data_IF_809453135263
#
_entry.id   IF_809453135263
#
_cell.length_a   1.000
_cell.length_b   1.000
_cell.length_c   1.000
_cell.angle_alpha   90.00
_cell.angle_beta   90.00
_cell.angle_gamma   90.00
#
_symmetry.space_group_name_H-M   'P 1'
#
loop_
_entity.id
_entity.type
_entity.pdbx_description
1 polymer ?
#
# COMPACT_ATOMS: atom_id res chain seq x y z
N UNK A 1 29.86 -35.18 -35.26
CA UNK A 1 28.62 -35.82 -34.40
C UNK A 1 28.01 -34.78 -34.56
N UNK A 2 27.66 -33.37 -35.20
CA UNK A 2 26.44 -32.24 -34.53
C UNK A 2 24.91 -33.06 -34.22
N UNK A 3 24.81 -33.30 -33.01
CA UNK A 3 23.12 -33.46 -33.11
C UNK A 3 22.52 -31.91 -32.85
N UNK A 4 21.87 -32.09 -34.27
CA UNK A 4 20.42 -31.29 -34.14
C UNK A 4 19.80 -31.21 -33.37
N UNK A 5 19.61 -29.89 -32.59
CA UNK A 5 18.48 -30.40 -31.54
C UNK A 5 17.69 -29.44 -32.63
N UNK A 6 16.68 -30.23 -32.58
CA UNK A 6 15.38 -29.83 -33.07
C UNK A 6 14.36 -28.94 -32.01
N UNK A 7 14.05 -28.25 -32.02
CA UNK A 7 13.55 -26.49 -31.05
C UNK A 7 12.39 -26.83 -31.58
N UNK A 8 11.44 -27.80 -31.79
CA UNK A 8 9.81 -27.39 -31.35
C UNK A 8 9.63 -26.67 -30.99
N UNK A 9 8.94 -25.30 -31.32
CA UNK A 9 8.44 -24.18 -31.28
C UNK A 9 7.16 -24.46 -30.97
N UNK A 10 6.72 -24.47 -29.91
CA UNK A 10 4.96 -25.25 -28.99
C UNK A 10 4.85 -23.75 -29.07
N UNK A 11 3.67 -23.75 -30.39
CA UNK A 11 3.49 -21.91 -30.61
C UNK A 11 2.29 -22.04 -29.62
N UNK A 12 2.40 -21.95 -28.48
CA UNK A 12 1.30 -21.97 -27.57
C UNK A 12 0.05 -19.90 -27.54
N UNK A 13 -0.96 -20.50 -28.45
CA UNK A 13 -1.41 -19.63 -28.63
C UNK A 13 -1.97 -18.65 -27.20
N UNK A 14 -1.17 -18.55 -26.60
CA UNK A 14 -1.65 -17.08 -25.26
C UNK A 14 -2.28 -15.81 -25.92
N UNK A 15 -3.26 -15.14 -25.76
CA UNK A 15 -3.67 -14.29 -25.85
C UNK A 15 -3.98 -13.63 -24.20
N UNK A 16 -2.88 -12.48 -24.31
CA UNK A 16 -2.89 -11.61 -23.17
C UNK A 16 -3.51 -10.18 -23.30
N UNK A 17 -4.71 -9.69 -22.64
CA UNK A 17 -5.28 -8.56 -23.01
C UNK A 17 -5.08 -7.49 -21.82
N UNK A 18 -4.32 -6.34 -21.89
CA UNK A 18 -4.42 -5.81 -20.97
C UNK A 18 -5.82 -4.40 -20.86
N UNK A 19 -6.88 -4.23 -20.37
CA UNK A 19 -7.16 -2.90 -20.39
C UNK A 19 -7.03 -1.86 -19.11
N UNK A 20 -6.88 -1.05 -19.84
CA UNK A 20 -6.26 0.49 -19.13
C UNK A 20 -7.37 1.64 -19.51
N UNK A 21 -7.82 2.13 -18.46
CA UNK A 21 -8.01 3.91 -18.74
C UNK A 21 -7.43 4.76 -19.00
N UNK A 22 -7.45 5.13 -20.49
CA UNK A 22 -5.97 6.34 -20.44
C UNK A 22 -7.32 7.48 -20.12
N UNK A 23 -6.70 8.72 -19.96
CA UNK A 23 -7.17 9.98 -19.68
C UNK A 23 -8.20 10.67 -21.03
N UNK A 24 -9.64 10.11 -21.01
CA UNK A 24 -10.01 10.95 -22.14
C UNK A 24 -9.81 12.16 -21.98
N UNK A 25 -9.14 12.82 -23.01
CA UNK A 25 -9.34 14.24 -23.21
C UNK A 25 -10.94 14.70 -23.58
N UNK A 26 -11.56 15.58 -22.76
CA UNK A 26 -13.01 16.34 -23.26
C UNK A 26 -12.82 17.24 -24.30
N UNK A 27 -13.87 16.30 -25.10
CA UNK A 27 -14.14 17.37 -26.60
C UNK A 27 -15.14 18.22 -26.06
N UNK A 28 -14.94 19.48 -26.14
CA UNK A 28 -16.18 20.21 -26.11
C UNK A 28 -16.59 19.99 -27.35
N UNK A 29 -17.77 19.89 -26.41
CA UNK A 29 -19.42 20.56 -27.53
C UNK A 29 -20.50 21.40 -26.75
N UNK A 30 -20.43 22.12 -27.29
CA UNK A 30 -20.97 23.98 -26.76
C UNK A 30 -22.59 23.12 -27.28
N UNK A 31 -23.75 23.04 -26.80
CA UNK A 31 -24.46 23.26 -26.90
C UNK A 31 -25.54 24.23 -25.86
N UNK A 32 -26.35 25.25 -25.89
CA UNK A 32 -26.82 25.75 -25.64
C UNK A 32 -27.99 25.62 -25.17
N UNK A 33 -28.68 26.17 -23.68
CA UNK A 33 -30.48 25.68 -23.72
C UNK A 33 -30.54 25.84 -22.16
N UNK A 34 -31.11 27.54 -22.51
CA UNK A 34 -32.08 28.30 -21.21
C UNK A 34 -33.08 27.77 -20.93
N UNK A 35 -33.31 27.45 -19.37
CA UNK A 35 -34.66 27.20 -18.72
C UNK A 35 -34.34 27.72 -17.39
N UNK A 36 -35.02 29.14 -17.55
CA UNK A 36 -35.29 29.90 -16.33
C UNK A 36 -36.12 29.25 -15.58
N UNK A 37 -36.48 28.73 -14.17
CA UNK A 37 -37.26 28.48 -13.06
C UNK A 37 -36.70 28.79 -11.49
N UNK A 38 -37.85 30.51 -11.33
CA UNK A 38 -37.79 31.14 -10.28
C UNK A 38 -38.58 30.61 -9.73
N UNK A 39 -38.45 30.55 -8.42
CA UNK A 39 -38.77 30.16 -7.09
C UNK A 39 -38.58 30.87 -6.12
N UNK A 40 -39.72 31.89 -5.22
CA UNK A 40 -39.95 32.21 -4.60
C UNK A 40 -39.98 32.06 -3.16
N UNK A 41 -39.85 31.92 -2.00
CA UNK A 41 -40.07 31.83 -0.66
C UNK A 41 -39.34 31.34 0.38
N UNK A 42 -39.94 33.08 1.01
CA UNK A 42 -39.54 33.39 2.28
C UNK A 42 -40.39 32.86 3.20
N UNK A 43 -39.25 32.03 4.83
CA UNK A 43 -39.87 31.44 5.55
C UNK A 43 -39.32 32.17 6.72
N UNK A 44 -39.82 32.89 8.21
CA UNK A 44 -39.44 33.18 9.10
C UNK A 44 -39.05 32.52 10.17
N UNK A 45 -37.86 32.63 10.64
CA UNK A 45 -37.89 32.39 11.94
C UNK A 45 -38.48 32.55 13.15
N UNK A 46 -38.91 31.53 14.24
CA UNK A 46 -39.16 32.76 15.75
C UNK A 46 -37.63 31.97 16.56
N UNK A 47 -37.74 33.13 17.23
CA UNK A 47 -36.73 33.29 18.62
C UNK A 47 -37.88 33.05 19.84
N UNK A 48 -37.15 31.85 20.46
CA UNK A 48 -37.91 30.90 21.93
C UNK A 48 -36.61 31.08 22.57
N UNK A 49 -36.41 32.41 23.74
CA UNK A 49 -35.96 32.37 24.95
C UNK A 49 -36.39 30.73 25.91
N UNK A 50 -35.11 30.22 26.45
CA UNK A 50 -35.26 30.00 27.33
C UNK A 50 -34.23 29.49 28.26
N UNK A 51 -34.53 29.76 29.10
CA UNK A 51 -33.81 29.66 30.71
C UNK A 51 -32.32 28.69 30.85
N UNK A 52 -31.39 29.17 31.77
CA UNK A 52 -30.32 28.45 32.17
C UNK A 52 -31.52 27.70 33.38
N UNK A 53 -30.52 26.66 33.44
CA UNK A 53 -31.46 26.20 34.89
C UNK A 53 -29.52 25.40 35.05
N UNK A 54 -29.13 25.71 36.49
CA UNK A 54 -27.65 25.45 37.43
C UNK A 54 -28.33 23.84 37.41
N UNK A 55 -26.74 23.10 37.01
CA UNK A 55 -27.01 21.70 37.82
C UNK A 55 -25.61 21.29 38.40
N UNK A 56 -25.52 21.88 39.31
CA UNK A 56 -24.57 21.51 40.83
C UNK A 56 -24.49 20.24 40.61
N UNK A 57 -23.38 19.36 40.37
CA UNK A 57 -23.33 17.62 40.35
C UNK A 57 -22.25 17.54 41.31
N UNK A 58 -22.56 16.88 42.50
CA UNK A 58 -22.22 16.71 43.62
C UNK A 58 -21.03 15.87 43.40
N UNK A 59 -19.83 15.99 43.23
CA UNK A 59 -18.75 14.57 43.09
C UNK A 59 -18.22 14.58 44.71
N UNK A 60 -18.90 13.55 45.27
CA UNK A 60 -18.73 12.80 46.60
C UNK A 60 -18.72 11.24 46.09
N UNK A 61 -17.35 10.55 45.99
CA UNK A 61 -17.46 9.16 46.41
C UNK A 61 -17.30 8.12 44.95
N UNK A 62 -15.72 8.55 44.73
CA UNK A 62 -15.23 6.82 43.87
C UNK A 62 -13.68 7.83 43.91
N UNK A 63 -12.99 7.97 44.95
CA UNK A 63 -11.67 7.77 45.29
C UNK A 63 -11.24 6.57 46.14
N UNK A 64 -11.59 6.44 47.07
CA UNK A 64 -10.84 4.74 47.41
C UNK A 64 -11.10 3.94 46.96
N UNK A 65 -9.92 2.98 45.64
CA UNK A 65 -10.04 1.26 46.12
C UNK A 65 -8.76 1.05 45.20
N UNK A 66 -7.70 1.73 44.93
CA UNK A 66 -6.62 1.42 44.29
C UNK A 66 -5.27 2.29 44.42
N UNK A 67 -5.06 2.61 46.13
CA UNK A 67 -4.19 2.31 46.25
C UNK A 67 -4.08 1.77 47.59
N UNK A 68 -3.52 0.16 47.15
CA UNK A 68 -3.35 -0.95 48.23
C UNK A 68 -2.68 -2.09 47.25
N UNK A 69 -1.44 -1.93 46.52
CA UNK A 69 -0.90 -3.24 46.61
C UNK A 69 0.88 -2.64 45.66
N UNK A 70 1.38 -1.45 46.18
CA UNK A 70 3.12 -1.32 46.43
C UNK A 70 3.41 -1.99 47.62
N UNK A 71 3.50 -3.19 47.89
CA UNK A 71 4.47 -3.67 48.90
C UNK A 71 5.96 -2.98 48.48
N UNK A 72 6.74 -2.07 49.46
CA UNK A 72 7.49 -2.13 49.65
C UNK A 72 8.42 -3.48 49.70
N UNK A 73 9.18 -3.84 48.56
CA UNK A 73 10.25 -4.61 49.57
C UNK A 73 11.61 -4.11 49.99
N UNK A 74 12.03 -4.10 51.00
CA UNK A 74 13.55 -3.57 51.38
C UNK A 74 14.81 -4.80 50.74
N UNK A 75 15.61 -4.61 50.04
CA UNK A 75 16.90 -5.29 49.69
C UNK A 75 17.25 -5.06 51.06
N UNK A 76 17.21 -6.36 51.90
CA UNK A 76 18.64 -6.38 52.27
C UNK A 76 19.76 -7.54 51.88
N UNK A 77 20.98 -6.76 52.09
CA UNK A 77 22.16 -7.35 51.02
C UNK A 77 22.05 -8.60 51.82
N UNK A 78 22.03 -9.97 50.79
CA UNK A 78 22.34 -11.15 51.71
C UNK A 78 22.78 -11.99 50.38
N UNK A 79 24.15 -12.17 49.97
CA UNK A 79 24.70 -13.24 48.89
C UNK A 79 23.90 -14.59 49.05
N UNK A 80 23.27 -14.63 48.49
CA UNK A 80 23.13 -15.90 47.61
C UNK A 80 23.24 -16.07 46.04
N UNK A 81 24.11 -16.99 45.23
CA UNK A 81 23.59 -17.45 43.88
C UNK A 81 22.50 -18.15 43.96
N UNK A 82 21.48 -17.55 43.60
CA UNK A 82 20.04 -18.76 42.72
C UNK A 82 20.11 -17.54 41.30
N UNK A 83 20.10 -18.57 40.15
CA UNK A 83 19.56 -18.35 38.83
C UNK A 83 18.27 -17.76 38.93
N UNK A 84 17.34 -16.68 39.16
CA UNK A 84 16.26 -16.45 39.07
C UNK A 84 16.60 -16.60 37.54
N UNK A 85 15.95 -17.46 37.06
CA UNK A 85 15.44 -18.17 35.62
C UNK A 85 14.10 -16.63 35.28
N UNK A 86 14.33 -15.57 34.98
CA UNK A 86 12.86 -14.86 34.20
C UNK A 86 12.31 -15.86 33.76
N UNK A 87 11.14 -15.35 34.49
CA UNK A 87 10.61 -16.24 33.50
C UNK A 87 10.43 -15.90 31.89
N UNK A 88 10.35 -16.63 30.48
CA UNK A 88 10.59 -16.50 29.33
C UNK A 88 9.92 -15.02 28.96
N UNK A 89 10.01 -13.84 29.05
CA UNK A 89 9.32 -13.25 28.18
C UNK A 89 8.37 -13.56 27.30
N UNK A 90 7.38 -14.30 27.00
CA UNK A 90 7.05 -14.57 26.12
C UNK A 90 6.44 -13.36 24.90
N UNK A 91 7.57 -13.52 23.87
CA UNK A 91 7.75 -12.89 23.33
C UNK A 91 6.09 -12.35 22.46
N UNK A 92 5.74 -11.17 22.47
CA UNK A 92 3.91 -10.93 23.00
C UNK A 92 3.82 -10.37 21.60
N UNK A 93 4.41 -11.27 19.88
CA UNK A 93 4.33 -11.01 18.58
C UNK A 93 2.72 -11.12 18.49
N UNK A 94 2.14 -9.76 18.26
CA UNK A 94 0.51 -9.44 17.71
C UNK A 94 0.28 -8.83 16.55
N UNK A 95 1.63 -9.07 15.88
CA UNK A 95 1.56 -9.40 14.02
C UNK A 95 0.17 -9.77 13.48
N UNK A 96 -0.70 -9.31 12.55
CA UNK A 96 -1.71 -10.03 11.96
C UNK A 96 -1.66 -9.95 10.34
N UNK A 97 -1.37 -11.09 9.97
CA UNK A 97 -1.51 -11.21 8.11
C UNK A 97 -2.63 -12.05 7.90
N UNK A 98 -2.92 -11.65 7.01
CA UNK A 98 -4.44 -12.40 5.73
C UNK A 98 -3.82 -13.77 5.43
N UNK A 99 -4.64 -14.62 6.18
CA UNK A 99 -4.18 -15.80 5.67
C UNK A 99 -5.51 -15.82 3.88
N UNK A 100 -4.42 -16.28 3.21
CA UNK A 100 -4.63 -16.31 1.51
C UNK A 100 -4.91 -18.29 1.38
N UNK A 101 -5.68 -18.76 0.64
CA UNK A 101 -5.99 -20.06 -0.02
C UNK A 101 -5.20 -19.68 -1.83
N UNK A 102 -4.66 -20.70 -1.53
CA UNK A 102 -3.90 -21.26 -3.31
C UNK A 102 -5.04 -20.89 -3.87
N UNK A 103 -4.91 -20.69 -5.10
CA UNK A 103 -5.81 -20.62 -6.31
C UNK A 103 -5.93 -22.31 -6.79
N UNK A 104 -7.18 -22.84 -7.05
CA UNK A 104 -7.41 -23.81 -7.80
C UNK A 104 -7.33 -24.40 -8.57
N UNK A 105 -7.22 -25.79 -9.26
CA UNK A 105 -6.98 -26.07 -10.47
C UNK A 105 -8.49 -25.54 -11.66
N UNK A 106 -7.79 -24.61 -12.69
CA UNK A 106 -9.19 -24.63 -13.86
C UNK A 106 -9.04 -25.99 -14.56
N UNK A 107 -10.19 -25.96 -15.17
CA UNK A 107 -9.94 -26.68 -16.34
C UNK A 107 -10.41 -25.69 -17.89
N UNK A 108 -9.57 -25.53 -18.39
CA UNK A 108 -10.14 -24.72 -19.74
C UNK A 108 -10.70 -25.21 -20.71
N UNK A 109 -11.62 -26.37 -20.87
CA UNK A 109 -12.83 -26.43 -21.46
C UNK A 109 -14.16 -25.62 -21.05
N UNK A 110 -14.13 -25.38 -19.33
CA UNK A 110 -15.03 -24.60 -18.70
C UNK A 110 -14.96 -23.35 -18.19
N UNK A 111 -13.36 -23.11 -18.48
CA UNK A 111 -13.26 -21.94 -17.95
C UNK A 111 -11.68 -21.53 -18.70
N UNK A 112 -11.79 -20.90 -19.40
CA UNK A 112 -10.54 -21.10 -20.68
C UNK A 112 -9.91 -19.44 -20.28
N UNK A 113 -10.31 -18.57 -19.64
CA UNK A 113 -10.36 -17.42 -19.11
C UNK A 113 -9.37 -16.96 -17.65
N UNK A 114 -8.06 -16.42 -17.24
CA UNK A 114 -7.73 -16.21 -15.90
C UNK A 114 -7.65 -14.69 -16.03
N UNK A 115 -8.47 -14.08 -15.17
CA UNK A 115 -8.29 -12.68 -14.99
C UNK A 115 -8.29 -12.13 -13.81
N UNK A 116 -6.93 -11.20 -13.32
CA UNK A 116 -6.72 -10.84 -12.00
C UNK A 116 -6.23 -9.07 -12.23
N UNK A 117 -6.39 -8.38 -11.01
CA UNK A 117 -6.22 -7.00 -10.85
C UNK A 117 -4.48 -7.01 -10.86
N UNK A 118 -3.58 -5.83 -11.77
CA UNK A 118 -2.03 -6.02 -12.03
C UNK A 118 -1.48 -5.27 -10.97
N UNK A 119 -2.34 -5.11 -9.79
CA UNK A 119 -1.60 -4.72 -8.91
C UNK A 119 -0.92 -5.41 -7.60
N UNK A 120 0.67 -5.25 -7.14
CA UNK A 120 1.15 -6.19 -6.91
C UNK A 120 2.35 -5.32 -5.80
N UNK A 121 2.33 -5.34 -4.62
CA UNK A 121 2.87 -4.92 -3.46
C UNK A 121 4.07 -5.52 -3.10
N UNK A 122 5.11 -4.86 -2.32
CA UNK A 122 6.59 -6.06 -2.54
C UNK A 122 7.01 -6.10 -1.20
N UNK A 123 5.96 -5.71 -0.10
CA UNK A 123 6.17 -6.10 1.31
C UNK A 123 6.41 -7.44 2.10
N UNK A 124 5.62 -8.09 1.72
CA UNK A 124 5.80 -10.06 1.90
C UNK A 124 6.98 -10.44 1.48
N UNK A 125 8.05 -9.82 0.76
CA UNK A 125 9.15 -10.46 0.75
C UNK A 125 10.36 -9.55 1.58
N UNK A 126 10.13 -8.36 1.88
CA UNK A 126 10.83 -7.60 2.96
C UNK A 126 10.49 -8.15 4.71
N UNK A 127 9.14 -7.98 4.82
CA UNK A 127 8.87 -8.71 6.05
C UNK A 127 9.46 -10.54 5.84
N UNK A 128 9.23 -11.01 4.90
CA UNK A 128 10.11 -12.23 5.38
C UNK A 128 11.57 -12.34 5.29
N UNK A 129 12.67 -11.12 4.74
CA UNK A 129 13.72 -11.01 5.29
C UNK A 129 14.05 -10.03 6.43
N UNK A 130 13.26 -9.52 6.97
CA UNK A 130 12.97 -9.07 8.24
C UNK A 130 13.32 -10.41 9.14
N UNK A 131 12.47 -11.14 9.36
CA UNK A 131 12.33 -12.33 9.79
C UNK A 131 13.13 -13.15 9.88
N UNK A 132 13.61 -13.40 8.99
CA UNK A 132 15.09 -14.06 8.79
C UNK A 132 16.45 -13.47 10.01
N UNK A 133 16.17 -12.13 9.42
CA UNK A 133 17.48 -11.57 9.31
C UNK A 133 17.54 -11.43 11.18
N UNK A 134 16.31 -11.26 11.87
CA UNK A 134 15.77 -10.94 13.25
C UNK A 134 15.70 -12.25 14.10
N UNK A 135 16.17 -13.23 13.52
CA UNK A 135 16.31 -14.88 13.70
C UNK A 135 14.34 -15.06 14.33
N UNK A 136 13.18 -14.52 13.74
CA UNK A 136 12.00 -14.24 13.87
C UNK A 136 11.77 -16.02 13.66
N UNK A 137 10.08 -16.76 13.60
CA UNK A 137 9.70 -17.40 12.93
C UNK A 137 8.67 -16.69 11.84
N UNK A 138 8.40 -17.74 10.36
CA UNK A 138 8.09 -17.08 9.39
C UNK A 138 6.62 -17.81 9.62
N UNK A 139 5.50 -17.17 9.61
CA UNK A 139 3.96 -17.30 9.49
C UNK A 139 4.01 -17.50 8.21
N UNK A 140 3.27 -18.80 7.55
CA UNK A 140 3.03 -19.42 6.72
C UNK A 140 1.71 -18.10 5.83
N UNK A 141 1.15 -17.56 6.51
CA UNK A 141 0.35 -15.97 5.81
C UNK A 141 1.47 -14.71 5.88
N UNK A 142 2.47 -14.69 5.74
CA UNK A 142 3.24 -13.93 5.49
C UNK A 142 4.09 -13.79 3.85
N UNK A 143 3.46 -15.80 3.75
CA UNK A 143 4.30 -15.56 1.98
C UNK A 143 3.06 -15.37 1.01
N UNK A 144 3.47 -14.61 0.27
CA UNK A 144 2.64 -13.66 -0.71
C UNK A 144 3.53 -13.99 -1.76
N UNK A 145 3.50 -15.25 -2.95
CA UNK A 145 4.62 -15.20 -3.92
C UNK A 145 4.34 -14.49 -5.05
N UNK A 146 3.44 -13.57 -5.56
CA UNK A 146 3.09 -12.52 -6.11
C UNK A 146 4.28 -11.33 -5.69
N UNK A 147 4.10 -11.24 -4.68
CA UNK A 147 5.00 -10.07 -3.77
C UNK A 147 6.16 -10.44 -3.83
N UNK A 148 6.50 -11.67 -3.62
CA UNK A 148 8.66 -12.09 -3.69
C UNK A 148 8.68 -12.56 -5.45
N UNK A 149 7.96 -12.52 -6.28
CA UNK A 149 8.34 -12.46 -7.40
C UNK A 149 8.30 -10.94 -8.33
N UNK A 150 7.34 -10.40 -7.54
CA UNK A 150 7.35 -8.91 -7.92
C UNK A 150 8.42 -8.22 -7.20
N UNK A 151 9.20 -7.91 -6.58
CA UNK A 151 10.50 -7.49 -5.72
C UNK A 151 11.35 -7.46 -6.20
N UNK A 152 11.49 -8.37 -7.47
CA UNK A 152 12.76 -8.44 -8.28
C UNK A 152 12.66 -7.63 -9.26
N UNK A 153 13.71 -6.62 -10.03
CA UNK A 153 13.60 -6.60 -11.28
C UNK A 153 14.16 -7.45 -12.01
N UNK A 154 13.35 -7.43 -12.96
CA UNK A 154 13.90 -8.66 -14.67
C UNK A 154 13.89 -7.62 -15.67
N UNK A 155 15.10 -8.29 -16.81
CA UNK A 155 15.58 -7.04 -18.00
C UNK A 155 13.85 -7.73 -18.90
N UNK A 156 13.30 -7.36 -18.77
CA UNK A 156 11.98 -7.38 -19.51
C UNK A 156 12.06 -6.49 -21.15
N UNK A 157 11.81 -6.78 -22.13
CA UNK A 157 11.49 -5.69 -23.17
C UNK A 157 10.61 -4.58 -22.88
N UNK A 158 11.16 -3.31 -23.24
CA UNK A 158 10.73 -2.12 -23.19
C UNK A 158 8.88 -1.80 -24.36
N UNK A 159 8.25 -1.33 -23.61
CA UNK A 159 7.48 -0.44 -24.78
C UNK A 159 8.23 0.10 -26.25
N UNK A 160 7.58 -0.01 -27.14
CA UNK A 160 7.43 0.32 -28.72
C UNK A 160 7.44 1.31 -28.93
N UNK A 161 7.50 2.85 -29.36
CA UNK A 161 7.02 3.96 -30.35
C UNK A 161 6.14 4.56 -29.09
N UNK A 162 4.62 4.85 -29.20
CA UNK A 162 4.14 5.34 -28.56
C UNK A 162 3.20 4.04 -27.58
N UNK A 163 3.64 2.74 -27.33
CA UNK A 163 2.57 1.57 -26.80
C UNK A 163 2.85 1.67 -25.13
N UNK A 164 1.93 1.63 -24.31
CA UNK A 164 2.36 1.70 -23.59
C UNK A 164 3.15 0.79 -22.23
N UNK A 165 2.93 -0.25 -22.89
CA UNK A 165 3.46 -1.66 -22.32
C UNK A 165 3.72 -2.41 -23.46
N UNK A 166 4.74 -2.85 -22.71
CA UNK A 166 5.35 -4.54 -23.34
C UNK A 166 4.76 -5.83 -22.63
N UNK A 167 4.28 -6.48 -23.42
CA UNK A 167 4.01 -7.70 -22.80
C UNK A 167 5.37 -8.95 -23.46
N UNK A 168 5.65 -9.33 -22.22
CA UNK A 168 6.58 -11.00 -22.36
C UNK A 168 6.09 -12.31 -22.08
N UNK A 169 6.28 -13.15 -22.68
CA UNK A 169 5.69 -14.60 -22.14
C UNK A 169 6.93 -15.56 -22.47
N UNK A 170 7.50 -16.63 -21.66
CA UNK A 170 8.09 -17.73 -21.49
C UNK A 170 7.43 -18.67 -21.19
N UNK A 171 8.02 -19.95 -21.57
CA UNK A 171 7.22 -21.41 -20.96
C UNK A 171 8.50 -22.25 -20.94
N UNK A 172 8.65 -22.98 -19.77
CA UNK A 172 9.11 -23.57 -19.30
C UNK A 172 8.85 -24.87 -18.61
N UNK A 173 9.72 -25.72 -18.35
CA UNK A 173 9.54 -27.12 -17.49
C UNK A 173 9.14 -26.69 -16.16
N UNK A 174 8.32 -27.38 -15.67
CA UNK A 174 7.88 -27.16 -14.11
C UNK A 174 9.20 -27.72 -13.34
N UNK A 175 9.86 -27.09 -12.16
CA UNK A 175 10.78 -27.80 -11.31
C UNK A 175 10.70 -28.62 -9.95
N UNK A 176 9.00 -28.37 -10.15
CA UNK A 176 8.63 -29.20 -8.94
C UNK A 176 7.70 -30.39 -9.47
N UNK A 177 6.96 -29.85 -10.51
CA UNK A 177 6.29 -31.24 -11.12
C UNK A 177 7.12 -31.59 -12.62
N UNK A 178 6.94 -32.59 -12.63
CA UNK A 178 7.41 -32.88 -13.94
C UNK A 178 6.49 -33.16 -15.28
N UNK A 179 4.97 -33.17 -14.25
CA UNK A 179 4.39 -33.06 -15.48
C UNK A 179 3.08 -32.27 -15.31
N UNK A 180 3.99 -31.13 -15.18
CA UNK A 180 3.75 -29.62 -15.35
C UNK A 180 4.63 -28.71 -16.35
N UNK A 181 3.84 -27.73 -16.39
CA UNK A 181 4.74 -26.60 -17.14
C UNK A 181 4.84 -25.49 -16.32
N UNK A 182 5.63 -24.55 -16.58
CA UNK A 182 5.56 -23.00 -15.80
C UNK A 182 4.94 -22.25 -17.38
N UNK A 183 4.22 -21.26 -17.41
CA UNK A 183 4.20 -20.20 -18.11
C UNK A 183 3.85 -18.75 -17.42
N UNK A 184 5.40 -17.86 -17.82
CA UNK A 184 5.51 -16.62 -17.61
C UNK A 184 4.56 -15.32 -18.29
N UNK A 185 3.91 -14.70 -17.57
CA UNK A 185 3.03 -13.89 -18.27
C UNK A 185 3.79 -12.50 -17.59
N UNK A 186 4.73 -11.12 -18.32
CA UNK A 186 5.11 -10.23 -17.37
C UNK A 186 4.69 -8.92 -18.69
N UNK A 187 4.30 -8.19 -17.90
CA UNK A 187 4.00 -6.64 -18.26
C UNK A 187 4.71 -5.29 -18.01
N UNK A 188 4.89 -4.55 -18.72
CA UNK A 188 6.35 -3.46 -18.22
C UNK A 188 5.86 -2.11 -19.04
N UNK A 189 6.35 -1.01 -18.32
CA UNK A 189 6.25 0.30 -18.57
C UNK A 189 7.30 0.43 -19.05
N UNK A 190 7.54 1.69 -19.91
CA UNK A 190 8.55 2.64 -19.83
C UNK A 190 8.87 3.68 -18.69
N UNK A 191 10.36 3.08 -18.60
CA UNK A 191 10.68 4.17 -17.21
C UNK A 191 10.88 5.69 -17.94
N UNK A 192 10.40 6.94 -16.92
CA UNK A 192 10.62 8.39 -17.08
C UNK A 192 11.44 9.13 -16.21
N UNK A 193 12.46 9.79 -16.89
CA UNK A 193 13.69 10.55 -15.67
C UNK A 193 13.01 11.23 -14.78
N UNK A 194 12.96 10.91 -13.26
CA UNK A 194 12.09 12.00 -11.98
C UNK A 194 12.26 13.28 -12.31
N UNK A 195 13.00 14.30 -13.44
CA UNK A 195 13.27 15.35 -13.62
C UNK A 195 12.01 15.64 -14.69
N UNK A 196 11.79 14.48 -15.43
CA UNK A 196 10.72 14.95 -16.17
C UNK A 196 8.52 14.77 -15.95
N UNK A 197 9.27 14.05 -14.39
CA UNK A 197 8.17 13.66 -13.62
C UNK A 197 6.85 15.07 -13.39
N UNK A 198 5.58 14.74 -13.41
CA UNK A 198 5.04 15.83 -12.48
C UNK A 198 5.07 16.17 -11.40
N UNK A 199 4.92 17.59 -10.87
CA UNK A 199 4.94 18.17 -9.69
C UNK A 199 4.05 17.34 -8.64
N UNK A 200 4.98 17.20 -7.41
CA UNK A 200 3.90 16.67 -6.51
C UNK A 200 3.83 17.61 -5.34
N UNK A 201 2.87 16.82 -4.61
CA UNK A 201 1.91 17.14 -3.22
C UNK A 201 2.13 16.09 -2.62
N UNK A 202 3.20 16.20 -1.58
CA UNK A 202 3.64 15.18 -0.78
C UNK A 202 3.55 15.58 0.94
N UNK A 203 2.54 15.07 1.40
CA UNK A 203 1.75 15.01 2.89
C UNK A 203 2.37 13.90 3.39
N UNK A 204 3.66 13.98 4.44
CA UNK A 204 3.84 12.76 5.48
C UNK A 204 2.97 12.98 6.87
N UNK A 205 2.17 11.61 6.87
CA UNK A 205 1.90 11.21 7.92
C UNK A 205 2.01 10.53 8.92
N UNK A 206 3.19 11.49 9.68
CA UNK A 206 3.71 9.67 10.92
C UNK A 206 3.27 9.63 11.75
N UNK A 207 3.42 8.40 12.26
CA UNK A 207 3.29 8.15 13.57
C UNK A 207 4.47 8.32 14.42
N UNK A 208 4.49 8.89 15.38
CA UNK A 208 5.18 9.65 16.23
C UNK A 208 5.16 9.11 17.86
N UNK A 209 3.84 8.00 17.63
CA UNK A 209 3.44 6.99 19.06
C UNK A 209 4.61 6.47 20.19
N UNK A 210 4.60 6.42 21.26
CA UNK A 210 5.99 5.71 21.96
C UNK A 210 6.26 4.54 21.55
N UNK A 211 5.36 3.23 20.85
CA UNK A 211 6.21 2.43 19.95
C UNK A 211 7.26 2.56 19.06
N UNK A 212 7.40 3.94 18.64
CA UNK A 212 7.91 4.56 17.47
C UNK A 212 9.14 4.74 17.75
N UNK A 213 9.71 4.42 18.75
CA UNK A 213 11.02 4.72 19.78
C UNK A 213 12.04 3.98 19.05
N UNK A 214 12.04 2.92 19.03
CA UNK A 214 13.32 1.73 18.10
C UNK A 214 14.20 2.32 16.66
N UNK A 215 15.28 2.19 16.62
CA UNK A 215 15.84 2.44 15.71
C UNK A 215 15.27 2.26 14.49
N UNK A 216 14.41 0.69 14.39
CA UNK A 216 14.18 0.52 12.93
C UNK A 216 12.65 1.15 12.88
N UNK A 217 12.80 1.80 13.24
CA UNK A 217 11.17 2.66 13.05
C UNK A 217 11.16 4.22 13.21
N UNK A 218 10.53 4.88 14.03
CA UNK A 218 11.01 6.56 13.63
C UNK A 218 12.02 7.19 13.04
N UNK A 219 13.41 6.94 13.77
CA UNK A 219 14.61 6.95 13.42
C UNK A 219 14.94 6.28 11.70
N UNK A 220 14.10 5.19 11.48
CA UNK A 220 14.74 4.52 9.86
C UNK A 220 14.03 5.80 8.75
N UNK A 221 12.47 5.75 9.29
CA UNK A 221 11.78 7.08 8.79
C UNK A 221 11.75 7.99 8.51
N UNK A 222 12.88 8.76 9.68
CA UNK A 222 13.57 10.45 9.51
C UNK A 222 14.53 9.69 8.30
N UNK A 223 15.22 9.15 8.42
CA UNK A 223 16.55 8.87 7.34
C UNK A 223 16.07 8.33 6.07
N UNK A 224 14.68 8.32 6.19
CA UNK A 224 14.24 7.37 4.32
C UNK A 224 13.41 8.64 4.29
N UNK A 225 12.36 9.63 4.48
CA UNK A 225 12.16 10.54 4.62
C UNK A 225 12.81 11.97 3.87
N UNK A 226 14.04 12.03 4.48
CA UNK A 226 15.26 13.11 4.09
C UNK A 226 16.14 13.23 3.03
N UNK A 227 16.48 11.47 3.22
CA UNK A 227 16.90 10.92 1.49
C UNK A 227 15.79 10.93 0.49
N UNK A 228 14.65 11.33 0.82
CA UNK A 228 13.24 11.44 -0.60
C UNK A 228 13.50 12.94 -1.09
N UNK A 229 13.30 13.86 0.25
CA UNK A 229 13.30 15.47 -0.02
C UNK A 229 14.70 15.39 -0.63
N UNK A 230 16.21 15.13 -0.55
CA UNK A 230 17.21 15.24 -1.16
C UNK A 230 17.08 15.45 -3.11
N UNK A 231 15.51 14.16 -3.57
CA UNK A 231 15.23 14.61 -4.81
C UNK A 231 13.87 15.08 -5.11
N UNK A 232 13.38 16.13 -4.21
CA UNK A 232 12.30 17.08 -4.74
C UNK A 232 12.80 18.60 -4.91
N UNK A 233 12.02 19.46 -5.68
CA UNK A 233 12.74 20.12 -6.32
C UNK A 233 11.42 21.44 -6.16
N UNK A 234 11.65 22.74 -6.75
CA UNK A 234 10.85 23.35 -6.35
C UNK A 234 9.53 23.73 -6.76
N UNK A 235 9.36 22.75 -8.11
CA UNK A 235 7.80 22.17 -8.29
C UNK A 235 7.05 21.47 -7.27
N UNK A 236 7.88 20.78 -6.67
CA UNK A 236 7.13 19.96 -5.04
C UNK A 236 6.75 21.16 -3.98
N UNK A 237 5.59 20.49 -3.39
CA UNK A 237 5.19 20.40 -2.35
C UNK A 237 5.24 19.95 -0.99
N UNK A 238 5.72 19.80 0.07
CA UNK A 238 5.85 19.07 1.07
C UNK A 238 5.14 19.39 2.57
N UNK A 239 4.17 18.68 3.00
CA UNK A 239 3.60 19.32 4.60
C UNK A 239 3.87 17.73 5.35
N UNK A 240 3.88 17.79 6.27
CA UNK A 240 4.03 16.88 7.65
C UNK A 240 3.00 17.37 8.68
N UNK A 241 2.34 15.84 8.42
CA UNK A 241 1.73 16.30 9.85
C UNK A 241 1.91 14.97 10.91
N UNK A 242 1.70 14.85 12.15
CA UNK A 242 2.27 13.73 13.09
C UNK A 242 0.97 13.71 13.95
N UNK A 243 0.55 12.30 14.44
CA UNK A 243 -0.18 11.60 15.18
C UNK A 243 0.43 10.71 16.23
N UNK A 244 -0.05 10.98 17.25
CA UNK A 244 0.15 10.44 18.57
C UNK A 244 -1.20 10.05 19.56
N UNK A 245 -1.21 10.78 20.75
CA UNK A 245 -2.57 11.17 21.43
C UNK A 245 -2.89 12.44 20.64
N UNK A 246 -2.66 12.99 19.83
CA UNK A 246 -3.41 14.05 18.76
C UNK A 246 -2.29 13.97 17.44
N UNK A 247 -3.25 14.86 16.63
CA UNK A 247 -2.29 15.09 14.93
C UNK A 247 -1.84 16.77 15.52
N UNK A 248 -0.72 16.81 15.31
CA UNK A 248 -0.19 18.00 14.76
C UNK A 248 0.51 18.19 13.14
N UNK A 249 0.11 19.86 12.92
CA UNK A 249 0.98 19.63 11.75
C UNK A 249 2.32 20.57 11.90
N UNK A 250 2.95 19.79 11.14
CA UNK A 250 4.76 19.76 11.96
C UNK A 250 5.21 21.32 10.49
N UNK A 251 4.67 21.09 9.22
CA UNK A 251 5.20 21.13 8.28
C UNK A 251 3.68 21.49 7.22
N UNK A 252 4.06 22.99 6.52
CA UNK A 252 2.93 22.62 5.58
C UNK A 252 3.13 23.66 4.71
N UNK A 253 2.92 22.86 3.06
CA UNK A 253 3.02 23.37 2.00
C UNK A 253 3.99 23.70 1.72
N UNK A 254 5.59 23.32 1.97
CA UNK A 254 7.04 24.07 2.04
C UNK A 254 7.53 23.67 -0.01
N UNK A 255 7.74 24.50 -0.32
CA UNK A 255 8.83 23.94 -1.75
C UNK A 255 9.64 22.86 -1.45
N UNK A 256 9.54 21.69 -2.12
CA UNK A 256 10.43 21.02 -2.33
C UNK A 256 12.12 20.74 -2.56
N UNK A 257 12.53 22.22 -2.76
CA UNK A 257 13.78 22.87 -2.48
C UNK A 257 14.25 23.36 -1.69
N UNK A 258 13.26 23.77 -0.35
CA UNK A 258 13.55 24.28 0.51
C UNK A 258 14.38 22.92 1.54
N UNK A 259 14.96 22.23 1.51
CA UNK A 259 15.72 20.85 1.66
C UNK A 259 15.88 21.41 3.33
N UNK A 260 16.17 22.45 3.70
CA UNK A 260 17.02 22.40 5.31
C UNK A 260 15.85 22.84 6.01
N UNK A 261 14.45 23.09 5.35
CA UNK A 261 13.01 23.13 6.24
C UNK A 261 13.01 22.06 6.35
N UNK A 262 12.49 20.93 5.37
CA UNK A 262 12.05 20.38 5.66
C UNK A 262 13.10 19.22 6.07
N UNK A 263 14.48 18.89 6.33
CA UNK A 263 14.97 17.72 6.83
C UNK A 263 15.15 18.85 8.65
N UNK A 264 15.02 19.28 8.51
CA UNK A 264 15.16 19.83 10.18
C UNK A 264 13.81 20.08 10.88
N UNK A 265 12.34 19.45 10.18
CA UNK A 265 11.04 19.22 10.14
C UNK A 265 11.55 17.86 10.76
N UNK A 266 11.41 16.85 9.75
CA UNK A 266 11.91 15.44 9.67
C UNK A 266 12.04 15.21 11.16
N UNK A 267 13.73 15.56 11.45
CA UNK A 267 15.19 15.61 11.92
C UNK A 267 14.39 15.99 13.61
N UNK A 268 13.77 16.56 13.76
CA UNK A 268 13.02 17.20 15.11
C UNK A 268 11.85 16.28 15.60
N UNK A 269 11.67 15.18 14.84
CA UNK A 269 10.32 14.42 15.25
C UNK A 269 10.75 13.40 16.28
N UNK A 270 10.04 13.23 17.45
CA UNK A 270 10.46 12.96 18.79
C UNK A 270 9.37 11.78 19.17
N UNK A 271 9.48 10.65 18.90
CA UNK A 271 8.45 9.35 19.37
C UNK A 271 8.06 9.31 21.14
N UNK A 272 6.59 9.92 20.79
CA UNK A 272 6.06 10.12 22.34
C UNK A 272 4.55 9.73 22.21
N UNK A 273 3.89 9.18 23.99
CA UNK A 273 2.77 9.24 23.92
C UNK A 273 1.90 8.37 23.62
N UNK A 274 0.14 8.15 23.24
CA UNK A 274 -0.32 7.15 23.33
C UNK A 274 -0.96 6.70 21.51
N UNK A 275 -1.15 6.00 20.99
CA UNK A 275 -1.71 6.18 19.62
C UNK A 275 -3.21 6.21 19.55
N UNK A 276 -3.50 7.54 19.27
CA UNK A 276 -4.89 7.95 18.68
C UNK A 276 -4.98 8.66 17.35
N UNK A 277 -5.03 8.03 16.35
CA UNK A 277 -4.35 8.49 15.08
C UNK A 277 -5.76 8.82 14.03
N UNK A 278 -6.57 8.76 14.20
CA UNK A 278 -8.05 9.11 13.15
C UNK A 278 -8.09 10.71 12.32
N UNK A 279 -7.99 11.74 13.38
CA UNK A 279 -7.52 13.15 13.30
C UNK A 279 -6.81 13.34 12.23
N UNK A 280 -5.59 12.70 12.04
CA UNK A 280 -4.26 12.82 11.35
C UNK A 280 -5.21 12.80 9.93
N UNK A 281 -5.43 11.06 9.48
CA UNK A 281 -5.83 10.77 8.50
C UNK A 281 -6.94 12.39 7.45
N UNK A 282 -7.37 12.44 7.96
CA UNK A 282 -8.55 14.12 7.48
C UNK A 282 -7.91 15.20 7.80
N UNK A 283 -6.54 15.47 8.56
CA UNK A 283 -5.85 16.47 8.47
C UNK A 283 -4.59 16.95 7.28
N UNK A 284 -4.13 15.30 7.41
CA UNK A 284 -3.41 14.94 6.04
C UNK A 284 -3.94 15.14 4.78
N UNK A 285 -5.28 15.12 4.61
CA UNK A 285 -6.08 14.95 3.39
C UNK A 285 -6.86 16.08 3.10
N UNK A 286 -6.68 17.22 4.27
CA UNK A 286 -7.08 18.43 4.05
C UNK A 286 -6.12 19.57 3.57
N UNK A 287 -4.91 18.86 4.09
CA UNK A 287 -3.65 19.65 3.77
C UNK A 287 -3.51 19.16 2.41
N UNK A 288 -3.62 18.08 1.69
CA UNK A 288 -3.25 17.63 0.39
C UNK A 288 -4.52 18.29 -0.57
N UNK A 289 -5.45 18.40 0.07
CA UNK A 289 -6.55 19.47 -0.71
C UNK A 289 -6.15 20.91 -0.72
N UNK A 290 -5.38 21.18 0.27
CA UNK A 290 -5.32 22.91 0.32
C UNK A 290 -4.36 22.87 -0.58
N UNK A 291 -2.97 22.03 -0.63
CA UNK A 291 -2.44 22.26 -1.69
C UNK A 291 -2.19 21.73 -3.02
N UNK A 292 -3.48 21.12 -3.41
CA UNK A 292 -3.29 20.49 -4.38
C UNK A 292 -2.76 20.85 -5.69
N UNK A 293 -2.15 19.96 -6.64
CA UNK A 293 -1.71 20.62 -8.02
C UNK A 293 -2.39 20.18 -8.62
N UNK A 294 -2.72 20.59 -9.73
CA UNK A 294 -3.79 19.92 -10.68
C UNK A 294 -2.97 19.27 -12.29
N UNK A 295 -2.99 18.16 -12.36
CA UNK A 295 -2.37 17.41 -13.37
C UNK A 295 -0.92 17.15 -12.54
N UNK A 296 -0.57 17.22 -11.64
CA UNK A 296 0.44 16.68 -10.38
C UNK A 296 -0.08 15.56 -9.63
N UNK A 297 0.87 14.89 -9.08
CA UNK A 297 0.77 13.88 -8.18
C UNK A 297 0.56 14.39 -6.79
N UNK A 298 -0.55 14.18 -6.23
CA UNK A 298 -1.25 14.28 -5.03
C UNK A 298 -1.23 13.11 -4.45
N UNK A 299 -0.28 13.10 -3.21
CA UNK A 299 -0.31 11.80 -2.43
C UNK A 299 -0.30 12.14 -0.29
N UNK A 300 -0.96 10.80 -0.04
CA UNK A 300 -0.49 11.00 1.91
C UNK A 300 0.22 9.98 1.67
N UNK A 301 1.75 10.21 2.29
CA UNK A 301 2.51 8.97 2.64
C UNK A 301 2.25 8.86 4.21
N UNK A 302 1.23 7.32 4.56
CA UNK A 302 1.33 7.49 5.97
C UNK A 302 3.03 6.33 5.95
N UNK A 303 3.30 6.70 7.43
CA UNK A 303 4.37 6.04 7.94
C UNK A 303 3.95 5.60 9.47
N UNK A 304 4.07 4.17 9.80
CA UNK A 304 3.95 3.46 10.93
C UNK A 304 4.29 2.35 11.36
N UNK A 305 4.32 1.80 12.51
CA UNK A 305 4.84 0.50 13.24
C UNK A 305 3.27 -0.68 12.81
N UNK A 306 1.94 -0.06 12.75
CA UNK A 306 1.25 -1.07 11.99
C UNK A 306 -0.09 -0.71 13.19
N UNK A 307 0.56 -0.26 14.37
CA UNK A 307 -0.42 -0.06 15.33
C UNK A 307 -1.77 1.36 14.93
N UNK A 308 -2.45 1.11 14.39
CA UNK A 308 -3.27 2.28 13.65
C UNK A 308 -4.83 2.21 14.62
N UNK A 309 -4.24 2.36 16.09
CA UNK A 309 -5.37 2.98 16.43
C UNK A 309 -5.95 4.42 16.74
N UNK A 310 -6.45 4.34 15.26
CA UNK A 310 -7.02 5.43 14.26
C UNK A 310 -8.30 6.26 15.17
N UNK A 311 -8.70 5.43 16.22
CA UNK A 311 -10.39 5.72 16.84
C UNK A 311 -11.63 5.68 15.88
N UNK A 312 -11.11 5.37 14.66
CA UNK A 312 -12.01 3.92 13.54
C UNK A 312 -11.93 2.98 13.87
N UNK A 313 -13.11 2.40 14.87
CA UNK A 313 -12.26 0.93 15.40
C UNK A 313 -12.26 -0.45 14.68
N UNK A 314 -12.96 -0.23 13.62
CA UNK A 314 -13.67 -1.30 12.25
C UNK A 314 -12.89 -0.50 11.26
N UNK A 315 -12.36 -2.10 10.28
CA UNK A 315 -11.87 -1.57 9.12
C UNK A 315 -12.69 -1.23 8.11
N UNK A 316 -13.83 -1.26 7.96
CA UNK A 316 -15.01 -1.05 7.15
C UNK A 316 -14.91 0.48 7.61
N UNK A 317 -15.14 1.29 8.45
CA UNK A 317 -15.15 2.58 8.38
C UNK A 317 -13.92 3.01 8.34
N UNK A 318 -12.84 2.65 8.02
CA UNK A 318 -11.45 3.09 7.60
C UNK A 318 -11.62 2.99 6.23
N UNK A 319 -12.04 1.83 5.55
CA UNK A 319 -12.10 1.77 4.15
C UNK A 319 -12.93 3.00 3.78
N UNK A 320 -14.07 3.07 4.23
CA UNK A 320 -15.01 3.99 3.66
C UNK A 320 -14.39 5.54 3.33
N UNK A 321 -13.83 5.88 4.92
CA UNK A 321 -13.12 7.22 5.12
C UNK A 321 -12.01 7.32 3.94
N UNK A 322 -11.08 5.90 3.77
CA UNK A 322 -10.34 6.43 2.39
C UNK A 322 -11.02 6.35 1.13
N UNK A 323 -12.01 5.49 0.70
CA UNK A 323 -12.96 5.45 -0.17
C UNK A 323 -13.42 6.91 -0.45
N UNK A 324 -14.07 7.54 0.09
CA UNK A 324 -14.63 8.71 0.13
C UNK A 324 -13.51 9.59 -0.30
N UNK A 325 -12.36 9.61 0.43
CA UNK A 325 -10.87 10.70 -0.21
C UNK A 325 -10.61 10.12 -1.56
N UNK A 326 -11.03 9.08 -1.46
CA UNK A 326 -10.16 8.48 -3.43
C UNK A 326 -10.45 9.73 -4.25
N UNK A 327 -12.33 9.75 -3.59
CA UNK A 327 -12.37 10.49 -5.41
C UNK A 327 -12.20 12.06 -5.42
N UNK A 328 -10.96 12.42 -4.92
CA UNK A 328 -10.45 13.91 -4.09
C UNK A 328 -9.45 13.86 -5.08
N UNK A 329 -9.04 12.69 -5.51
CA UNK A 329 -7.68 12.66 -7.00
C UNK A 329 -6.18 12.82 -6.02
N UNK A 330 -6.39 12.53 -4.13
CA UNK A 330 -5.23 12.36 -3.50
C UNK A 330 -5.01 10.98 -3.47
N UNK A 331 -4.10 10.26 -3.40
CA UNK A 331 -3.76 8.79 -3.18
C UNK A 331 -2.88 9.19 -1.97
N UNK A 332 -3.18 7.39 -1.60
CA UNK A 332 -2.66 7.16 -0.02
C UNK A 332 -1.68 6.20 -0.15
N UNK A 333 -0.51 6.15 0.15
CA UNK A 333 0.34 5.19 0.38
C UNK A 333 0.56 4.67 1.75
N UNK A 334 1.24 3.44 1.79
CA UNK A 334 1.70 3.17 3.26
C UNK A 334 2.90 2.53 3.11
N UNK A 335 3.63 2.96 4.03
CA UNK A 335 4.75 2.49 4.54
C UNK A 335 5.00 2.22 6.13
N UNK A 336 5.00 1.12 6.01
CA UNK A 336 4.95 -0.17 7.78
C UNK A 336 6.74 -0.01 8.06
N UNK A 337 6.81 -0.32 9.46
CA UNK A 337 8.40 -0.47 10.15
C UNK A 337 8.01 -1.02 11.28
N UNK A 338 8.83 -2.16 11.62
CA UNK A 338 9.33 -2.29 12.68
C UNK A 338 8.37 -3.58 12.98
N UNK A 339 8.75 -4.57 13.97
CA UNK A 339 8.00 -5.36 14.21
C UNK A 339 7.23 -5.99 15.33
N UNK A 340 6.60 -7.01 15.47
CA UNK A 340 6.18 -7.27 16.86
C UNK A 340 4.23 -7.10 17.21
N UNK A 341 3.77 -5.95 16.88
CA UNK A 341 2.52 -5.52 16.97
C UNK A 341 1.78 -4.91 15.54
N UNK A 342 2.66 -5.70 14.09
CA UNK A 342 2.41 -4.68 13.11
C UNK A 342 1.22 -5.80 12.45
N UNK A 343 0.35 -4.63 11.99
CA UNK A 343 -0.78 -5.03 11.33
C UNK A 343 -1.31 -4.86 9.79
N UNK A 344 -0.46 -5.89 9.30
CA UNK A 344 -0.42 -5.70 7.40
C UNK A 344 -1.27 -5.81 7.01
N UNK A 345 -2.35 -6.26 7.41
CA UNK A 345 -3.67 -6.64 6.38
C UNK A 345 -4.10 -5.08 6.37
N UNK A 346 -4.36 -4.44 7.72
CA UNK A 346 -4.64 -3.08 7.91
C UNK A 346 -3.98 -1.70 6.68
N UNK A 347 -2.77 -2.26 6.59
CA UNK A 347 -1.87 -1.37 5.64
C UNK A 347 -2.24 -1.26 4.30
N UNK A 348 -2.07 -2.89 3.63
CA UNK A 348 -2.58 -3.07 2.33
C UNK A 348 -3.89 -2.45 2.12
N UNK A 349 -5.27 -3.05 2.97
CA UNK A 349 -6.24 -2.49 2.37
C UNK A 349 -6.11 -1.15 2.30
N UNK A 350 -5.22 -0.52 2.90
CA UNK A 350 -5.88 1.00 3.33
C UNK A 350 -4.91 1.80 1.72
N UNK A 351 -3.48 1.17 1.36
CA UNK A 351 -3.00 1.27 0.42
C UNK A 351 -3.82 0.93 -1.14
N UNK A 352 -4.45 0.13 -1.13
CA UNK A 352 -5.77 -0.59 -2.61
C UNK A 352 -6.24 0.28 -2.37
N UNK A 353 -7.63 0.74 -1.07
CA UNK A 353 -8.24 1.60 -1.26
C UNK A 353 -8.13 2.84 -1.53
N UNK A 354 -6.65 3.73 -1.09
CA UNK A 354 -6.54 4.98 -1.56
C UNK A 354 -5.99 5.01 -2.52
N UNK A 355 -5.74 3.87 -3.52
CA UNK A 355 -4.90 3.88 -5.23
C UNK A 355 -3.35 4.14 -4.85
N UNK A 356 -2.86 3.38 -3.52
CA UNK A 356 -1.17 3.74 -3.52
C UNK A 356 -0.54 2.86 -3.56
N UNK A 357 0.15 2.66 -2.95
CA UNK A 357 1.32 1.55 -2.96
C UNK A 357 1.85 1.42 -1.38
N UNK A 358 1.68 -0.23 -0.93
CA UNK A 358 1.83 -0.51 0.02
C UNK A 358 3.90 -0.98 0.11
N UNK A 359 4.42 -0.74 1.23
CA UNK A 359 5.61 -1.62 1.45
C UNK A 359 6.11 -1.76 2.82
N UNK A 360 6.61 -2.45 3.45
CA UNK A 360 7.12 -2.51 4.58
C UNK A 360 9.04 -2.24 4.78
N UNK A 361 9.47 -1.51 5.47
CA UNK A 361 10.75 -0.76 5.27
C UNK A 361 11.32 -1.33 5.96
N UNK A 362 12.25 -2.44 6.20
CA UNK A 362 13.26 -2.75 7.03
C UNK A 362 14.90 -2.61 7.14
N UNK A 363 14.72 -1.44 6.33
CA UNK A 363 16.66 -1.19 5.80
C UNK A 363 16.50 0.42 5.69
N UNK A 364 17.44 0.44 5.38
CA UNK A 364 17.70 2.05 4.52
C UNK A 364 17.71 1.31 3.07
N UNK A 365 18.14 0.34 2.55
CA UNK A 365 18.41 -0.36 1.27
C UNK A 365 16.83 0.03 0.62
N UNK A 366 15.94 -0.70 1.69
CA UNK A 366 14.20 -0.84 1.37
C UNK A 366 13.90 0.37 1.55
N UNK A 367 13.82 1.44 2.18
CA UNK A 367 13.57 2.94 2.48
C UNK A 367 13.91 3.36 1.01
N UNK A 368 15.17 3.40 0.74
CA UNK A 368 15.79 3.66 -0.73
C UNK A 368 15.05 3.22 -2.24
N UNK A 369 14.72 2.09 -1.79
CA UNK A 369 14.33 1.61 -3.26
C UNK A 369 12.84 2.25 -3.18
N UNK A 370 12.11 1.76 -2.03
CA UNK A 370 10.43 1.93 -2.18
C UNK A 370 10.16 3.63 -1.97
N UNK A 371 11.23 4.71 -1.72
CA UNK A 371 10.80 5.94 -1.74
C UNK A 371 11.44 6.95 -2.12
N UNK A 372 12.64 6.19 -3.10
CA UNK A 372 12.85 7.50 -4.19
C UNK A 372 13.52 6.71 -5.70
N UNK A 373 13.70 5.26 -5.71
CA UNK A 373 13.44 4.35 -7.02
C UNK A 373 12.53 4.57 -7.17
N UNK A 374 11.54 3.64 -6.88
CA UNK A 374 9.77 3.18 -7.05
C UNK A 374 8.64 4.50 -6.50
N UNK A 375 9.15 4.90 -5.67
CA UNK A 375 7.99 6.49 -5.25
C UNK A 375 8.32 7.68 -6.69
N UNK A 376 9.65 7.57 -7.14
CA UNK A 376 9.70 8.39 -8.20
C UNK A 376 9.50 7.52 -9.55
N UNK A 377 9.30 6.55 -10.14
CA UNK A 377 8.00 5.77 -10.18
C UNK A 377 6.75 5.59 -10.57
N UNK A 378 6.41 5.66 -9.61
CA UNK A 378 5.15 5.61 -9.00
C UNK A 378 4.27 7.01 -9.38
N UNK A 379 5.22 7.84 -9.00
CA UNK A 379 4.90 9.39 -9.25
C UNK A 379 4.01 9.91 -10.16
N UNK A 380 4.05 8.87 -11.43
CA UNK A 380 4.00 9.07 -13.16
C UNK A 380 3.26 7.92 -13.33
N UNK A 381 1.70 7.90 -13.02
CA UNK A 381 0.52 7.36 -13.04
C UNK A 381 0.73 6.50 -15.07
N UNK A 382 1.50 5.32 -15.67
CA UNK A 382 0.61 5.29 -16.75
C UNK A 382 -0.43 4.71 -17.28
N UNK A 383 -0.91 3.98 -16.78
CA UNK A 383 -2.35 3.44 -16.91
C UNK A 383 -3.18 2.92 -15.53
N UNK A 384 -4.30 3.37 -15.07
CA UNK A 384 -4.72 3.56 -13.97
C UNK A 384 -6.20 1.91 -14.75
N UNK A 385 -6.48 1.06 -13.73
CA UNK A 385 -7.47 -0.05 -13.76
C UNK A 385 -6.93 -0.98 -14.65
N UNK A 386 -5.62 -1.44 -14.18
CA UNK A 386 -5.32 -2.04 -15.27
C UNK A 386 -5.47 -4.05 -14.57
N UNK A 387 -6.01 -4.21 -15.73
CA UNK A 387 -6.35 -6.03 -15.33
C UNK A 387 -5.77 -6.93 -16.52
N UNK A 388 -5.20 -7.80 -15.95
CA UNK A 388 -4.59 -9.30 -16.88
C UNK A 388 -5.76 -9.79 -17.37
N UNK A 389 -6.32 -10.25 -18.11
CA UNK A 389 -6.96 -11.83 -18.98
C UNK A 389 -6.21 -12.22 -19.49
N UNK A 390 -5.88 -13.61 -19.30
CA UNK A 390 -5.05 -14.70 -20.04
C UNK A 390 -6.13 -15.71 -20.64
N UNK A 391 -6.23 -15.91 -21.65
CA UNK A 391 -7.01 -16.99 -22.30
C UNK A 391 -6.33 -18.32 -22.51
N UNK A 392 -6.61 -19.54 -22.40
CA UNK A 392 -5.74 -20.66 -22.62
C UNK A 392 -6.46 -21.43 -23.55
N UNK A 393 -5.93 -22.03 -24.74
CA UNK A 393 -6.17 -22.89 -25.86
C UNK A 393 -6.48 -24.02 -25.33
N UNK A 394 -7.75 -24.65 -25.35
CA UNK A 394 -8.46 -25.82 -24.94
C UNK A 394 -7.63 -27.06 -25.96
N UNK A 395 -7.18 -26.84 -26.90
CA UNK A 395 -6.28 -27.93 -27.78
C UNK A 395 -5.14 -28.24 -27.67
N UNK A 396 -4.05 -27.45 -26.82
CA UNK A 396 -3.23 -27.56 -26.06
C UNK A 396 -2.97 -27.13 -24.32
N UNK A 397 -4.05 -26.99 -24.11
CA UNK A 397 -3.75 -26.73 -22.28
C UNK A 397 -5.13 -27.30 -21.43
N UNK A 398 -5.10 -28.38 -20.88
CA UNK A 398 -6.15 -29.36 -20.17
C UNK A 398 -6.63 -28.57 -18.87
N UNK A 399 -5.38 -27.75 -18.41
CA UNK A 399 -5.73 -27.14 -16.96
C UNK A 399 -4.80 -26.14 -16.38
N UNK A 400 -4.89 -25.44 -15.85
CA UNK A 400 -4.35 -24.07 -15.25
C UNK A 400 -4.24 -23.67 -13.98
N UNK A 401 -3.38 -23.00 -13.18
CA UNK A 401 -3.74 -22.61 -11.93
C UNK A 401 -2.73 -21.74 -11.74
N UNK A 402 -3.29 -20.17 -11.09
CA UNK A 402 -2.38 -19.27 -11.30
C UNK A 402 -1.43 -19.15 -9.85
N UNK A 403 -0.24 -18.72 -9.74
CA UNK A 403 0.45 -18.59 -8.77
C UNK A 403 0.64 -17.34 -7.94
N UNK A 404 0.13 -17.36 -7.02
CA UNK A 404 0.18 -16.39 -6.29
C UNK A 404 -1.14 -15.43 -6.75
N UNK A 405 -1.27 -14.15 -6.74
CA UNK A 405 -2.68 -13.36 -6.82
C UNK A 405 -3.95 -13.48 -6.19
N UNK A 406 -3.94 -14.23 -5.18
CA UNK A 406 -5.33 -15.21 -4.74
C UNK A 406 -6.38 -13.65 -4.76
N UNK A 407 -5.68 -13.00 -3.80
CA UNK A 407 -6.59 -11.29 -3.11
C UNK A 407 -6.78 -10.73 -4.37
N UNK A 408 -6.22 -11.02 -6.13
CA UNK A 408 -6.43 -10.11 -7.22
C UNK A 408 -6.90 -10.29 -8.16
N UNK A 409 -7.72 -12.21 -7.63
CA UNK A 409 -8.27 -13.11 -9.49
C UNK A 409 -9.54 -12.08 -8.82
N UNK A 410 -10.11 -11.98 -10.11
CA UNK A 410 -11.29 -11.36 -11.18
C UNK A 410 -12.28 -12.13 -11.60
N UNK A 411 -13.54 -12.15 -12.01
CA UNK A 411 -14.48 -12.52 -12.78
C UNK A 411 -13.92 -12.31 -14.37
N UNK A 412 -14.31 -13.34 -14.72
CA UNK A 412 -14.03 -12.85 -16.62
C UNK A 412 -14.54 -11.91 -17.20
N UNK A 413 -16.00 -11.60 -16.58
CA UNK A 413 -16.54 -10.37 -17.01
C UNK A 413 -16.26 -9.13 -16.19
N UNK A 414 -15.74 -9.35 -15.18
CA UNK A 414 -15.07 -7.80 -14.61
C UNK A 414 -13.93 -7.25 -15.43
N UNK A 415 -13.55 -7.45 -16.46
CA UNK A 415 -12.03 -7.39 -16.89
C UNK A 415 -12.46 -6.21 -17.83
N UNK A 416 -13.92 -6.03 -18.43
CA UNK A 416 -14.72 -4.76 -19.36
C UNK A 416 -15.39 -4.02 -18.51
N UNK A 417 -15.35 -3.87 -17.30
CA UNK A 417 -15.90 -3.63 -16.03
C UNK A 417 -15.38 -2.82 -16.01
N UNK A 418 -14.95 -1.53 -15.99
CA UNK A 418 -14.75 0.28 -15.47
C UNK A 418 -14.78 0.61 -13.96
N UNK A 419 -16.14 -0.19 -13.29
CA UNK A 419 -16.43 -0.36 -11.83
C UNK A 419 -15.64 -1.13 -11.27
N UNK A 420 -15.19 -1.95 -11.49
CA UNK A 420 -14.35 -3.02 -10.90
C UNK A 420 -12.84 -2.62 -10.58
N UNK A 421 -12.68 -2.05 -9.51
CA UNK A 421 -11.50 -1.38 -9.69
C UNK A 421 -9.84 -2.67 -10.05
N UNK A 422 -8.99 -2.28 -10.90
CA UNK A 422 -8.19 -3.04 -11.40
C UNK A 422 -6.55 -2.26 -10.51
N UNK A 423 -5.40 -2.76 -11.41
CA UNK A 423 -4.25 -1.55 -10.67
C UNK A 423 -3.61 -1.09 -11.05
N UNK A 424 -3.26 0.16 -10.40
CA UNK A 424 -2.24 0.94 -10.92
C UNK A 424 -0.82 1.08 -11.78
N UNK A 425 -0.21 0.98 -12.37
CA UNK A 425 1.16 0.96 -13.00
C UNK A 425 1.61 2.55 -13.31
N UNK A 426 2.52 2.80 -12.75
CA UNK A 426 3.53 3.52 -12.91
C UNK A 426 4.53 3.34 -13.95
N UNK A 427 5.21 4.43 -14.11
CA UNK A 427 6.60 4.58 -15.47
C UNK A 427 7.73 3.56 -14.85
N UNK A 428 8.00 2.88 -15.87
CA UNK A 428 9.17 1.42 -15.45
C UNK A 428 8.73 0.15 -14.09
N UNK A 429 7.42 0.33 -13.98
CA UNK A 429 6.91 -0.50 -13.20
C UNK A 429 6.87 -1.87 -14.14
N UNK A 430 6.77 -3.16 -13.72
CA UNK A 430 6.91 -4.64 -14.03
C UNK A 430 6.36 -5.58 -13.73
N UNK A 431 4.99 -6.06 -14.05
CA UNK A 431 4.17 -6.78 -13.53
C UNK A 431 4.66 -8.39 -13.87
N UNK A 432 5.12 -9.35 -13.14
CA UNK A 432 5.16 -11.29 -13.55
C UNK A 432 4.27 -11.74 -12.25
N UNK A 433 3.48 -12.35 -13.78
CA UNK A 433 2.48 -13.49 -12.92
C UNK A 433 2.87 -15.18 -13.58
N UNK A 434 3.32 -15.91 -12.70
CA UNK A 434 3.18 -16.89 -13.75
C UNK A 434 2.08 -18.17 -13.53
N UNK A 435 1.59 -18.96 -14.03
CA UNK A 435 1.10 -20.16 -14.45
C UNK A 435 1.54 -21.41 -14.10
N UNK A 436 0.99 -22.58 -13.25
CA UNK A 436 1.56 -23.96 -13.54
C UNK A 436 0.28 -24.65 -14.49
N UNK A 437 0.61 -25.15 -15.45
CA UNK A 437 0.20 -25.64 -16.64
C UNK A 437 0.03 -27.07 -16.66
N UNK A 438 -0.90 -27.87 -17.19
CA UNK A 438 -1.22 -29.07 -17.56
C UNK A 438 -1.40 -29.00 -19.01
N UNK A 439 -0.65 -29.85 -19.90
CA UNK A 439 -0.34 -29.98 -21.25
C UNK A 439 -1.86 -30.81 -21.63
N UNK A 440 -2.25 -30.63 -22.70
CA UNK A 440 -3.40 -31.11 -23.18
C UNK A 440 -2.67 -32.74 -23.48
N UNK A 441 -1.47 -33.18 -23.83
CA UNK A 441 -1.09 -34.61 -24.00
C UNK A 441 -0.43 -35.64 -22.90
N UNK A 442 -0.45 -34.79 -21.77
CA UNK A 442 -0.29 -35.07 -20.57
C UNK A 442 -1.34 -36.15 -19.88
#
# INVERSE_FOLDING_TARGET
MRKRILAMALSICMAVVVCGCGNKKEADETQTGKTDVTVTGEDTVPSGDMAEEDYEMQVDGIMQESAANMATADCESGFYDDYLQCPDTEDWNTNEYSYTEENPWMNVQTSPLSTFAADVDTAGYTQIRSAIQNGYDIDPSMVRIEEMLNYFHYDYPLPKGNEKFAVYTEYADCPWNKDTKLALVAMNTQAIDFKEAPASNLVFLIDVSGSMFDDNKLPLVQQALTMLAENLTEKDRVSIVTYAGSDEVVLQGVSGDDYHEISSAIEGLEAYGSTNGSAGIETAYALAKKYFIKGGNNRVILCTDGDLNVGLTSEGQLEKLITEKKDSGVFLSTFGVGYGNYKDNKLELLADKGNGNYAYIDSMFEAKKALVDELGANMVTVAKDVKLQVEFNPEQVKGYRLIGYENRVMAAEDFADDTKDGGEMGAGHSVTALYEIIPADS
#
